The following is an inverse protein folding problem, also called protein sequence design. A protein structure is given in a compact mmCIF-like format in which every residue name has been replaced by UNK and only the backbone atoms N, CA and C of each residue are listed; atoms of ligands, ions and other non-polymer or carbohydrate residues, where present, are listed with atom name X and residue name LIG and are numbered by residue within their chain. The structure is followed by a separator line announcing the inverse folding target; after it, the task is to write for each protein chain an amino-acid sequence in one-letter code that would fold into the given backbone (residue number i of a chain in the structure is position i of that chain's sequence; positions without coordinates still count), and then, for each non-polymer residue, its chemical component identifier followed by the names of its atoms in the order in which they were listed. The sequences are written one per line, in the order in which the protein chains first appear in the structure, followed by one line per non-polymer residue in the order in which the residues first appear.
data_IF_386503565875
#
_entry.id   IF_386503565875
#
_cell.length_a   1.000
_cell.length_b   1.000
_cell.length_c   1.000
_cell.angle_alpha   90.00
_cell.angle_beta   90.00
_cell.angle_gamma   90.00
#
_symmetry.space_group_name_H-M   'P 1'
#
loop_
_entity.id
_entity.type
_entity.pdbx_description
1 polymer ?
#
# COMPACT_ATOMS: atom_id res chain seq x y z
N UNK A 1 5.29 -18.40 -23.59
CA UNK A 1 4.14 -18.13 -23.19
C UNK A 1 3.15 -18.47 -22.11
N UNK A 2 4.11 -19.40 -21.41
CA UNK A 2 3.05 -19.70 -20.16
C UNK A 2 3.30 -18.58 -18.87
N UNK A 3 4.29 -17.82 -19.07
CA UNK A 3 5.05 -16.87 -18.03
C UNK A 3 3.99 -15.87 -18.05
N UNK A 4 3.67 -15.07 -19.01
CA UNK A 4 2.92 -14.39 -19.22
C UNK A 4 1.47 -14.60 -18.01
N UNK A 5 0.61 -15.48 -18.00
CA UNK A 5 -0.35 -16.27 -17.84
C UNK A 5 -0.29 -16.03 -16.47
N UNK A 6 0.73 -16.02 -15.85
CA UNK A 6 0.83 -16.48 -14.46
C UNK A 6 1.65 -15.20 -13.55
N UNK A 7 1.63 -14.06 -14.64
CA UNK A 7 1.84 -13.10 -13.79
C UNK A 7 0.67 -11.85 -14.16
N UNK A 8 -0.55 -12.38 -14.92
CA UNK A 8 -1.82 -12.18 -15.44
C UNK A 8 -2.48 -12.85 -14.30
N UNK A 9 -2.21 -13.75 -13.77
CA UNK A 9 -3.31 -14.91 -12.42
C UNK A 9 -2.65 -14.48 -11.38
N UNK A 10 -1.52 -13.97 -10.79
CA UNK A 10 -0.75 -13.21 -9.55
C UNK A 10 -1.67 -11.82 -9.31
N UNK A 11 -1.33 -11.04 -10.38
CA UNK A 11 -2.32 -9.82 -10.53
C UNK A 11 -3.62 -9.94 -10.72
N UNK A 12 -4.29 -10.66 -11.14
CA UNK A 12 -5.83 -10.90 -11.16
C UNK A 12 -6.00 -11.87 -9.70
N UNK A 13 -5.03 -12.53 -8.84
CA UNK A 13 -5.64 -12.71 -7.54
C UNK A 13 -5.51 -12.13 -6.45
N UNK A 14 -4.02 -10.89 -6.69
CA UNK A 14 -3.82 -9.96 -6.23
C UNK A 14 -5.35 -8.57 -5.77
N UNK A 15 -5.69 -9.14 -7.31
CA UNK A 15 -6.90 -7.85 -7.74
C UNK A 15 -8.19 -8.06 -7.19
N UNK A 16 -8.53 -9.57 -6.05
CA UNK A 16 -8.97 -9.62 -5.50
C UNK A 16 -9.36 -9.42 -3.65
N UNK A 17 -8.12 -9.24 -3.19
CA UNK A 17 -8.22 -8.69 -1.72
C UNK A 17 -8.02 -6.55 -1.91
N UNK A 18 -8.97 -6.26 -1.70
CA UNK A 18 -8.79 -4.89 -1.45
C UNK A 18 -8.66 -4.57 -0.10
N UNK A 19 -7.06 -4.21 -0.08
CA UNK A 19 -6.74 -3.92 1.41
C UNK A 19 -7.28 -2.34 1.73
N UNK A 20 -7.84 -1.61 2.90
CA UNK A 20 -8.54 -0.52 3.18
C UNK A 20 -7.70 -0.51 4.44
N UNK A 21 -6.86 0.74 4.89
CA UNK A 21 -6.24 1.19 5.76
C UNK A 21 -7.13 2.33 6.24
N UNK A 22 -7.04 2.12 7.61
CA UNK A 22 -7.70 3.86 8.43
C UNK A 22 -6.60 4.42 9.06
N UNK A 23 -6.88 5.61 9.32
CA UNK A 23 -5.96 6.30 10.49
C UNK A 23 -6.58 7.56 10.93
N UNK A 24 -6.73 8.10 12.42
CA UNK A 24 -7.07 9.81 12.28
C UNK A 24 -6.67 10.94 11.23
N UNK A 25 -4.77 9.98 11.02
CA UNK A 25 -4.00 11.56 10.47
C UNK A 25 -3.82 11.12 9.29
N UNK A 26 -4.97 10.17 8.66
CA UNK A 26 -4.40 10.20 7.14
C UNK A 26 -5.57 10.76 6.08
N UNK A 27 -5.25 10.91 5.15
CA UNK A 27 -5.46 12.62 4.45
C UNK A 27 -7.16 12.04 4.04
N UNK A 28 -8.23 12.95 4.33
CA UNK A 28 -9.40 12.59 3.25
C UNK A 28 -9.97 11.53 1.95
N UNK A 29 -10.58 10.92 2.49
CA UNK A 29 -10.37 10.36 0.78
C UNK A 29 -11.79 10.85 0.54
N UNK A 30 -12.23 11.66 -0.68
CA UNK A 30 -13.62 12.29 -1.32
C UNK A 30 -14.62 11.29 -1.39
N UNK A 31 -13.93 10.09 -1.64
CA UNK A 31 -14.99 8.42 -2.34
C UNK A 31 -15.26 7.61 -1.09
N UNK A 32 -15.00 8.11 -0.02
CA UNK A 32 -15.21 6.92 1.04
C UNK A 32 -16.67 6.63 1.68
N UNK A 33 -17.44 7.58 0.83
CA UNK A 33 -19.39 7.34 1.59
C UNK A 33 -19.61 6.29 0.16
N UNK A 34 -19.35 7.06 -1.47
CA UNK A 34 -19.59 5.79 -2.39
C UNK A 34 -18.77 4.83 -2.49
N UNK A 35 -17.73 4.35 -1.40
CA UNK A 35 -16.94 3.33 -1.37
C UNK A 35 -17.42 2.23 -0.07
N UNK A 36 -18.16 2.74 0.72
CA UNK A 36 -18.51 2.16 2.00
C UNK A 36 -17.27 2.29 2.82
N UNK A 37 -16.80 3.18 2.69
CA UNK A 37 -15.51 2.82 4.26
C UNK A 37 -16.14 3.53 5.66
N UNK A 38 -15.72 2.99 6.43
CA UNK A 38 -16.11 3.32 8.01
C UNK A 38 -15.93 5.04 8.44
N UNK A 39 -14.89 5.33 7.46
CA UNK A 39 -14.29 6.43 8.20
C UNK A 39 -14.00 7.28 6.67
N UNK A 40 -13.68 8.56 6.98
CA UNK A 40 -13.45 9.48 6.11
C UNK A 40 -12.01 8.98 5.69
N UNK A 41 -10.99 9.11 6.84
CA UNK A 41 -9.66 8.54 6.67
C UNK A 41 -9.22 7.54 5.97
N UNK A 42 -10.24 6.41 5.60
CA UNK A 42 -10.12 5.34 5.20
C UNK A 42 -9.69 5.22 3.53
N UNK A 43 -8.82 3.93 3.27
CA UNK A 43 -8.04 4.55 1.89
C UNK A 43 -8.21 2.48 1.54
N UNK A 44 -8.40 2.87 0.65
CA UNK A 44 -7.55 1.32 -0.32
C UNK A 44 -6.51 1.47 -0.95
N UNK A 45 -5.10 0.90 -0.34
CA UNK A 45 -4.04 1.15 -0.52
C UNK A 45 -3.50 1.38 -1.96
N UNK A 46 -3.88 0.46 -2.69
CA UNK A 46 -3.82 0.91 -4.36
C UNK A 46 -4.93 2.36 -4.90
N UNK A 47 -5.61 2.64 -4.17
CA UNK A 47 -6.20 3.93 -4.87
C UNK A 47 -5.38 4.87 -4.10
N UNK A 48 -5.22 4.90 -2.77
CA UNK A 48 -4.07 6.05 -2.25
C UNK A 48 -3.32 6.41 -2.94
N UNK A 49 -2.32 5.60 -3.28
CA UNK A 49 -1.00 6.23 -3.87
C UNK A 49 -1.03 6.18 -5.69
N UNK A 50 -1.79 5.83 -5.76
CA UNK A 50 -2.36 6.15 -7.55
C UNK A 50 -3.05 7.59 -7.23
N UNK A 51 -3.95 7.68 -6.43
CA UNK A 51 -4.87 9.10 -6.18
C UNK A 51 -3.44 10.30 -5.94
N UNK A 52 -2.35 9.86 -5.02
CA UNK A 52 -1.62 10.76 -4.96
C UNK A 52 -0.35 11.04 -5.94
N UNK A 53 -0.35 9.54 -6.56
CA UNK A 53 0.52 9.62 -7.89
C UNK A 53 -0.19 10.96 -8.81
N UNK A 54 -1.41 11.28 -8.75
CA UNK A 54 -1.99 11.74 -9.76
C UNK A 54 -2.41 13.14 -9.54
N UNK A 55 -1.89 13.53 -8.16
CA UNK A 55 -2.08 14.76 -7.41
C UNK A 55 -0.87 15.64 -7.68
N UNK A 56 0.30 14.86 -8.13
CA UNK A 56 1.95 15.35 -8.60
C UNK A 56 2.28 15.38 -7.09
N UNK A 57 4.19 15.46 -7.22
CA UNK A 57 4.67 15.70 -6.15
C UNK A 57 4.50 16.66 -5.34
N UNK A 58 4.06 17.77 -5.89
CA UNK A 58 3.74 19.21 -4.95
C UNK A 58 2.60 19.30 -4.02
N UNK A 59 1.50 18.34 -4.44
CA UNK A 59 1.00 18.16 -3.18
C UNK A 59 0.61 17.37 -2.08
N UNK A 60 -0.03 18.02 -1.25
CA UNK A 60 -0.08 17.27 0.14
C UNK A 60 -0.37 15.63 -0.14
N UNK A 61 -1.03 15.28 -0.81
CA UNK A 61 -1.78 13.98 -0.69
C UNK A 61 -0.26 13.18 -1.19
N UNK A 62 0.49 13.45 -2.02
CA UNK A 62 2.00 12.87 -2.03
C UNK A 62 3.01 12.90 -1.28
N UNK A 63 3.05 13.99 -0.48
CA UNK A 63 3.89 14.06 0.80
C UNK A 63 3.60 13.43 2.05
N UNK A 64 2.10 12.77 1.90
CA UNK A 64 1.61 12.33 2.58
C UNK A 64 1.54 10.71 2.64
N UNK A 65 1.28 10.34 0.95
CA UNK A 65 1.60 8.98 0.62
C UNK A 65 3.47 8.39 1.17
N UNK A 66 4.39 9.75 0.94
CA UNK A 66 5.55 9.46 1.15
C UNK A 66 5.94 9.00 2.55
N UNK A 67 4.89 9.55 3.41
CA UNK A 67 5.25 9.60 4.99
C UNK A 67 4.57 8.40 5.11
N UNK A 68 3.65 7.74 4.67
CA UNK A 68 3.00 6.09 4.91
C UNK A 68 4.12 5.00 4.58
N UNK A 69 4.77 5.37 3.08
CA UNK A 69 5.54 4.36 2.01
C UNK A 69 6.94 4.46 4.03
N UNK A 70 7.62 5.31 4.23
CA UNK A 70 8.49 5.49 5.19
C UNK A 70 7.79 5.04 6.41
N UNK A 71 7.24 5.57 6.72
CA UNK A 71 6.43 4.80 8.21
C UNK A 71 6.22 3.51 7.96
N UNK A 72 5.79 2.59 6.97
CA UNK A 72 5.49 0.98 6.87
C UNK A 72 7.21 0.13 6.78
N UNK A 73 7.80 1.22 5.50
CA UNK A 73 9.70 0.73 5.47
C UNK A 73 10.02 0.60 6.91
N UNK A 74 9.88 1.53 7.57
CA UNK A 74 10.83 1.44 8.80
C UNK A 74 9.99 0.51 10.05
N UNK A 75 8.45 0.38 10.05
CA UNK A 75 8.03 -0.61 10.47
C UNK A 75 8.57 -2.24 10.13
N UNK A 76 8.58 -2.56 9.07
CA UNK A 76 9.02 -3.69 8.88
C UNK A 76 10.55 -3.65 9.03
N UNK A 77 11.19 -3.04 9.28
CA UNK A 77 12.52 -2.83 9.24
C UNK A 77 12.67 -3.09 11.23
N UNK A 78 11.48 -2.90 11.92
CA UNK A 78 11.98 -2.78 13.50
C UNK A 78 12.42 -1.62 13.84
N UNK A 79 12.67 -0.68 12.92
CA UNK A 79 13.12 0.74 13.17
C UNK A 79 11.97 1.72 13.42
N UNK A 80 11.26 1.36 13.31
CA UNK A 80 10.20 2.63 13.67
C UNK A 80 10.00 3.10 15.10
N UNK A 81 10.52 4.72 15.22
CA UNK A 81 10.79 5.16 16.39
C UNK A 81 9.50 6.37 16.59
N UNK A 82 8.92 6.43 15.67
CA UNK A 82 7.45 7.72 15.83
C UNK A 82 6.04 7.59 17.09
N UNK A 83 6.11 6.37 16.94
CA UNK A 83 5.08 5.64 18.23
C UNK A 83 3.44 5.97 17.64
N UNK A 84 3.32 6.06 16.35
CA UNK A 84 1.78 6.20 15.95
C UNK A 84 1.40 5.03 16.03
N UNK A 85 -0.03 4.87 16.18
CA UNK A 85 -0.76 3.43 16.44
C UNK A 85 -0.99 3.06 14.83
N UNK A 86 -0.65 1.73 14.93
CA UNK A 86 -0.91 0.91 13.90
C UNK A 86 -1.79 1.21 13.14
N UNK A 87 -2.20 0.60 11.60
CA UNK A 87 -3.53 1.42 11.25
C UNK A 87 -4.62 0.22 11.55
N UNK A 88 -5.91 0.29 11.71
CA UNK A 88 -6.89 -0.50 11.69
C UNK A 88 -7.07 -0.29 9.86
N UNK A 89 -7.00 -1.76 9.36
CA UNK A 89 -7.31 -2.70 7.91
C UNK A 89 -8.56 -3.40 8.27
N UNK A 90 -9.13 -3.41 7.08
CA UNK A 90 -9.80 -3.80 6.26
C UNK A 90 -9.51 -4.72 4.99
N UNK A 91 -10.40 -5.94 4.77
CA UNK A 91 -10.07 -6.85 3.78
C UNK A 91 -11.63 -6.66 3.19
N UNK A 92 -11.68 -5.94 1.82
CA UNK A 92 -12.86 -6.23 0.92
C UNK A 92 -13.57 -6.94 0.01
N UNK A 93 -14.12 -8.12 0.26
CA UNK A 93 -13.94 -9.42 0.12
C UNK A 93 -15.94 -9.09 -0.45
N UNK A 94 -16.07 -9.27 -1.63
CA UNK A 94 -17.38 -9.05 -2.12
C UNK A 94 -18.41 -8.14 -1.34
N UNK A 95 -17.73 -6.91 -1.92
CA UNK A 95 -18.45 -5.63 -1.01
C UNK A 95 -18.43 -5.79 0.79
N UNK A 96 -17.83 -6.40 1.63
CA UNK A 96 -17.93 -7.03 2.80
C UNK A 96 -16.63 -6.95 3.38
N UNK A 97 -16.41 -5.36 4.28
CA UNK A 97 -15.23 -5.26 5.03
C UNK A 97 -14.98 -6.08 6.49
N UNK A 98 -13.78 -7.18 5.88
CA UNK A 98 -13.31 -7.94 7.19
C UNK A 98 -12.35 -7.90 8.37
N UNK A 99 -12.68 -6.97 8.88
CA UNK A 99 -10.81 -6.31 10.16
C UNK A 99 -10.11 -7.82 9.68
N UNK A 100 -8.71 -6.77 9.34
CA UNK A 100 -7.75 -7.73 9.51
C UNK A 100 -6.86 -7.37 10.41
N UNK A 101 -6.43 -8.57 11.36
CA UNK A 101 -6.05 -8.98 12.86
C UNK A 101 -4.73 -9.72 12.73
N UNK A 102 -3.89 -9.13 13.25
CA UNK A 102 -2.60 -10.45 13.61
C UNK A 102 -1.58 -10.62 12.34
N UNK A 103 -1.87 -9.69 10.93
CA UNK A 103 -1.23 -9.81 9.73
C UNK A 103 -0.37 -8.44 9.48
N UNK A 104 -0.30 -7.28 10.29
CA UNK A 104 0.56 -6.17 9.80
C UNK A 104 1.76 -6.52 9.36
N UNK A 105 2.77 -7.08 9.49
CA UNK A 105 3.66 -7.56 8.58
C UNK A 105 3.59 -7.53 7.08
N UNK A 106 2.17 -8.11 6.88
CA UNK A 106 1.68 -8.50 5.00
C UNK A 106 0.71 -7.28 4.87
N UNK A 107 -0.07 -6.35 6.14
CA UNK A 107 -0.17 -5.25 5.56
C UNK A 107 0.96 -4.32 4.86
N UNK A 108 2.27 -3.90 6.12
CA UNK A 108 2.99 -3.43 5.76
C UNK A 108 3.84 -3.60 4.40
N UNK A 109 4.22 -4.96 3.91
CA UNK A 109 4.03 -5.62 2.75
C UNK A 109 3.88 -4.82 1.14
N UNK A 110 2.06 -4.61 1.42
CA UNK A 110 1.40 -4.15 0.44
C UNK A 110 1.37 -2.90 0.48
N UNK A 111 1.59 -1.93 1.44
CA UNK A 111 1.87 -0.79 1.69
C UNK A 111 3.05 -0.07 0.54
N UNK A 112 4.47 -0.79 1.20
CA UNK A 112 5.69 -0.90 0.14
C UNK A 112 5.68 -1.51 -0.89
N UNK A 113 4.96 -2.42 -1.53
CA UNK A 113 4.37 -2.38 -2.75
C UNK A 113 3.50 -1.89 -3.81
N UNK A 114 2.63 -1.31 -3.14
CA UNK A 114 1.76 -0.44 -4.23
C UNK A 114 2.59 1.18 -4.00
N UNK A 115 3.00 1.79 -2.71
CA UNK A 115 4.22 2.67 -3.38
C UNK A 115 5.20 2.46 -3.80
N UNK A 116 5.91 1.83 -4.50
CA UNK A 116 6.75 1.23 -5.65
C UNK A 116 5.97 1.32 -7.30
N UNK A 117 4.94 0.57 -6.59
CA UNK A 117 4.19 0.30 -8.49
C UNK A 117 3.18 1.48 -8.29
N UNK A 118 3.17 2.62 -7.85
CA UNK A 118 2.98 4.13 -7.98
C UNK A 118 4.15 5.46 -8.14
N UNK A 119 5.20 4.27 -8.20
CA UNK A 119 6.07 5.50 -8.30
C UNK A 119 6.11 6.45 -7.41
N UNK A 120 5.97 6.30 -6.35
CA UNK A 120 5.74 7.10 -4.92
C UNK A 120 7.02 7.14 -4.46
N UNK A 121 7.85 6.27 -4.81
CA UNK A 121 9.20 5.76 -3.82
C UNK A 121 10.31 6.42 -4.63
N UNK A 122 11.11 7.45 -4.09
CA UNK A 122 12.54 7.76 -5.22
C UNK A 122 13.49 6.56 -5.70
N UNK A 123 14.12 7.01 -6.86
CA UNK A 123 14.80 6.25 -8.03
C UNK A 123 15.92 5.65 -6.50
N UNK A 124 16.49 6.57 -5.63
CA UNK A 124 17.45 5.89 -5.13
C UNK A 124 16.94 5.30 -3.69
N UNK A 125 16.11 5.13 -3.32
CA UNK A 125 15.07 4.49 -2.35
C UNK A 125 14.44 3.14 -3.00
N UNK A 126 14.57 2.62 -3.80
CA UNK A 126 14.03 1.92 -4.91
C UNK A 126 15.32 0.84 -4.93
N UNK A 127 16.39 1.26 -5.11
CA UNK A 127 17.81 0.63 -5.03
C UNK A 127 17.70 -0.22 -3.43
N UNK A 128 17.58 0.60 -2.64
CA UNK A 128 17.24 -0.25 -0.90
C UNK A 128 16.42 -0.83 -0.57
N UNK A 129 14.97 -0.31 -1.37
CA UNK A 129 13.79 -1.45 -0.59
C UNK A 129 13.99 -2.17 -1.73
N UNK A 130 14.16 -2.11 -2.76
CA UNK A 130 14.41 -3.67 -4.02
C UNK A 130 15.30 -4.44 -3.28
N UNK A 131 15.94 -4.73 -2.56
CA UNK A 131 16.36 -5.77 -1.89
C UNK A 131 15.35 -6.29 -1.07
N UNK A 132 14.79 -5.35 -0.02
CA UNK A 132 13.51 -5.97 1.22
C UNK A 132 12.37 -6.53 -0.39
N UNK A 133 12.10 -5.87 -1.27
CA UNK A 133 11.00 -6.63 -2.15
C UNK A 133 11.73 -7.67 -3.07
N UNK A 134 12.67 -7.58 -3.12
CA UNK A 134 13.09 -8.99 -4.00
C UNK A 134 13.09 -10.10 -2.51
N UNK A 135 13.28 -10.25 -1.42
CA UNK A 135 13.44 -10.75 -0.26
C UNK A 135 11.82 -11.13 0.20
N UNK A 136 10.82 -10.54 -0.63
CA UNK A 136 9.61 -10.59 -0.08
C UNK A 136 8.74 -11.25 -1.91
N UNK A 137 9.08 -11.13 -2.75
CA UNK A 137 8.68 -11.67 -3.90
C UNK A 137 9.72 -12.33 -5.18
N UNK A 138 10.45 -11.77 -4.59
CA UNK A 138 12.16 -12.61 -5.64
C UNK A 138 12.28 -11.72 -6.75
N UNK A 139 12.92 -11.78 -7.74
CA UNK A 139 14.16 -11.51 -8.84
C UNK A 139 12.48 -10.33 -9.93
N UNK A 140 12.49 -8.94 -9.86
CA UNK A 140 11.65 -8.56 -10.78
C UNK A 140 11.75 -8.28 -12.17
N UNK A 141 13.15 -9.29 -12.53
CA UNK A 141 13.48 -9.06 -13.62
C UNK A 141 13.96 -10.35 -13.97
N UNK A 142 13.23 -11.45 -14.63
CA UNK A 142 14.12 -12.72 -15.56
C UNK A 142 14.44 -12.02 -16.44
N UNK A 143 15.79 -12.27 -16.51
CA UNK A 143 16.82 -12.02 -17.92
C UNK A 143 16.20 -12.20 -19.12
#
# INVERSE_FOLDING_TARGET
MKFVRLKAFLQQAYQAIKLVICRRDLPENPRWRKQHYPYENCWDIDEFFEAARKAGRDSKLYTEARRIFWESYWRLLGRYRRGRPFFEVYEVADTTLRPVRDRERWVLENIVASAMAHDIVPPEAKAYTYRVYRRIYGPLVAK
#
